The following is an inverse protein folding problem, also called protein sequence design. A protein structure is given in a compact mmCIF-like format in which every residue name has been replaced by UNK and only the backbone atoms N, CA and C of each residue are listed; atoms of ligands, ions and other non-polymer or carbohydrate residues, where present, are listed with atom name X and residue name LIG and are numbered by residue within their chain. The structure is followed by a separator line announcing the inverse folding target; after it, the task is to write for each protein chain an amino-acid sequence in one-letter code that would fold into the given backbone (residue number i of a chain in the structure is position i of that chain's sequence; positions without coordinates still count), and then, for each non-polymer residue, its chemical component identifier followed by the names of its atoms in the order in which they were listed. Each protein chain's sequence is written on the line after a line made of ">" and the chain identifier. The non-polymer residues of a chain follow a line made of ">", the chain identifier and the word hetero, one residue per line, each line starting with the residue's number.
data_IF_421413709200
#
_entry.id   IF_421413709200
#
_cell.length_a   1.000
_cell.length_b   1.000
_cell.length_c   1.000
_cell.angle_alpha   90.00
_cell.angle_beta   90.00
_cell.angle_gamma   90.00
#
_symmetry.space_group_name_H-M   'P 1'
#
loop_
_entity.id
_entity.type
_entity.pdbx_description
1 polymer ?
#
# COMPACT_ATOMS: atom_id res chain seq x y z
N UNK A 1 -8.79 -21.10 5.38
CA UNK A 1 -7.61 -20.48 5.72
C UNK A 1 -6.92 -21.59 7.32
N UNK A 2 -8.63 -21.96 8.19
CA UNK A 2 -7.70 -22.99 9.60
C UNK A 2 -6.96 -24.55 9.31
N UNK A 3 -7.52 -25.17 8.17
CA UNK A 3 -6.94 -25.99 7.48
C UNK A 3 -7.03 -26.25 6.22
N UNK A 4 -6.53 -27.39 5.84
CA UNK A 4 -5.87 -27.97 4.53
C UNK A 4 -4.77 -27.49 4.70
N UNK A 5 -4.14 -27.69 3.14
CA UNK A 5 -2.77 -27.09 2.97
C UNK A 5 -2.31 -26.09 2.89
N UNK A 6 -1.10 -25.89 3.32
CA UNK A 6 -1.08 -23.90 3.21
C UNK A 6 -0.51 -23.52 2.27
N UNK A 7 0.50 -24.04 1.93
CA UNK A 7 1.16 -23.29 0.21
C UNK A 7 0.24 -22.71 -0.68
N UNK A 8 -0.70 -24.19 -1.07
CA UNK A 8 -1.52 -23.99 -2.17
C UNK A 8 -2.77 -22.74 -1.99
N UNK A 9 -3.32 -22.78 -0.47
CA UNK A 9 -4.39 -21.70 -0.26
C UNK A 9 -3.58 -20.73 0.29
N UNK A 10 -2.36 -20.39 0.81
CA UNK A 10 -1.34 -19.14 0.45
C UNK A 10 -1.50 -18.30 -1.12
N UNK A 11 -1.12 -19.24 -1.83
CA UNK A 11 -0.92 -19.19 -3.46
C UNK A 11 -1.82 -18.06 -3.99
N UNK A 12 -3.23 -19.17 -3.73
CA UNK A 12 -4.51 -18.73 -4.47
C UNK A 12 -5.42 -17.96 -3.71
N UNK A 13 -4.91 -17.36 -2.42
CA UNK A 13 -5.14 -15.83 -1.89
C UNK A 13 -3.97 -14.93 -2.82
N UNK A 14 -2.72 -14.74 -2.74
CA UNK A 14 -1.73 -13.64 -3.20
C UNK A 14 -2.03 -13.94 -4.62
N UNK A 15 -2.08 -14.62 -5.68
CA UNK A 15 -2.51 -14.26 -6.87
C UNK A 15 -3.63 -13.46 -7.12
N UNK A 16 -4.84 -13.60 -6.60
CA UNK A 16 -5.48 -12.24 -7.12
C UNK A 16 -5.16 -11.06 -6.57
N UNK A 17 -4.40 -10.97 -5.43
CA UNK A 17 -4.18 -9.48 -4.64
C UNK A 17 -2.70 -9.41 -5.69
N UNK A 18 -1.77 -10.57 -6.43
CA UNK A 18 -0.76 -9.70 -7.08
C UNK A 18 -1.27 -8.98 -8.48
N UNK A 19 -2.39 -9.80 -8.68
CA UNK A 19 -3.26 -9.17 -10.00
C UNK A 19 -3.55 -8.03 -10.04
N UNK A 20 -4.62 -7.49 -8.96
CA UNK A 20 -5.00 -6.26 -8.51
C UNK A 20 -4.35 -5.48 -7.93
N UNK A 21 -2.94 -5.05 -7.92
CA UNK A 21 -2.03 -4.48 -7.35
C UNK A 21 -1.31 -3.90 -8.71
N UNK A 22 -0.91 -4.78 -9.79
CA UNK A 22 -0.20 -5.25 -11.31
C UNK A 22 -1.50 -4.20 -11.74
N UNK A 23 -2.87 -4.39 -11.94
CA UNK A 23 -3.77 -3.51 -12.26
C UNK A 23 -3.96 -1.94 -12.20
N UNK A 24 -3.68 -2.17 -10.43
CA UNK A 24 -3.73 -0.54 -9.78
C UNK A 24 -2.30 0.34 -10.58
N UNK A 25 -1.15 -0.23 -10.97
CA UNK A 25 -0.07 0.53 -11.14
C UNK A 25 -0.28 0.23 -12.66
N UNK A 26 -0.83 -0.11 -13.40
CA UNK A 26 -1.67 -0.23 -14.81
C UNK A 26 -2.20 0.95 -14.80
N UNK A 27 -3.46 1.31 -14.14
CA UNK A 27 -4.12 2.42 -14.15
C UNK A 27 -3.89 3.92 -13.66
N UNK A 28 -2.72 3.77 -12.49
CA UNK A 28 -2.18 5.13 -12.03
C UNK A 28 -1.24 5.31 -13.32
N UNK A 29 -0.49 4.54 -14.19
CA UNK A 29 0.11 4.61 -15.05
C UNK A 29 -0.94 5.46 -17.09
N UNK A 30 -1.67 4.75 -16.92
CA UNK A 30 -2.60 5.26 -17.54
C UNK A 30 -3.24 6.59 -17.43
N UNK A 31 -3.40 6.98 -16.17
CA UNK A 31 -3.93 8.50 -15.64
C UNK A 31 -3.02 9.63 -16.02
N UNK A 32 -1.88 8.94 -16.29
CA UNK A 32 -0.66 9.93 -16.22
C UNK A 32 -0.52 10.37 -17.69
N UNK A 33 -0.26 9.15 -18.38
CA UNK A 33 -0.66 8.86 -19.86
C UNK A 33 -1.50 9.81 -20.73
N UNK A 34 -2.54 9.53 -20.28
CA UNK A 34 -4.29 10.47 -20.62
C UNK A 34 -3.99 12.25 -20.51
N UNK A 35 -3.39 12.28 -18.77
CA UNK A 35 -2.98 13.69 -18.79
C UNK A 35 -2.36 14.33 -19.42
N UNK A 36 -0.81 13.71 -19.46
CA UNK A 36 0.61 14.01 -20.38
C UNK A 36 -0.01 14.52 -21.84
N UNK A 37 -1.06 13.79 -22.33
CA UNK A 37 -1.15 13.89 -23.92
C UNK A 37 -2.37 14.89 -24.62
N UNK A 38 -2.91 14.98 -23.44
CA UNK A 38 -4.40 15.72 -23.83
C UNK A 38 -4.48 16.69 -22.82
N UNK A 39 -3.95 17.13 -21.74
CA UNK A 39 -3.91 18.60 -21.30
C UNK A 39 -2.74 19.06 -20.98
N UNK A 40 -2.92 20.22 -20.71
CA UNK A 40 -0.99 21.04 -20.58
C UNK A 40 -0.43 20.80 -19.47
N UNK A 41 1.07 21.34 -19.42
CA UNK A 41 1.31 21.41 -18.56
C UNK A 41 1.52 21.82 -17.33
N UNK A 42 0.48 22.53 -16.81
CA UNK A 42 0.20 22.87 -16.02
C UNK A 42 -1.04 22.09 -15.00
N UNK A 43 -2.00 21.78 -16.05
CA UNK A 43 -2.91 20.36 -15.41
C UNK A 43 -2.24 19.34 -15.24
N UNK A 44 -0.85 18.77 -16.06
CA UNK A 44 0.05 17.89 -15.32
C UNK A 44 0.87 17.83 -13.96
N UNK A 45 1.38 19.10 -14.34
CA UNK A 45 2.88 19.53 -12.73
C UNK A 45 1.21 19.98 -11.56
N UNK A 46 -0.21 20.52 -12.03
CA UNK A 46 -1.44 20.39 -10.87
C UNK A 46 -1.68 18.98 -10.26
N UNK A 47 -1.88 17.96 -10.78
CA UNK A 47 -2.06 16.68 -11.08
C UNK A 47 -0.88 16.42 -9.73
N UNK A 48 0.39 16.19 -10.16
CA UNK A 48 1.66 15.47 -9.90
C UNK A 48 2.01 16.47 -8.36
N UNK A 49 1.71 17.92 -8.09
CA UNK A 49 1.85 18.18 -7.40
C UNK A 49 0.80 17.75 -5.78
N UNK A 50 0.12 17.09 -6.46
CA UNK A 50 -1.04 16.56 -5.20
C UNK A 50 -0.84 15.08 -4.83
N UNK A 51 -0.21 14.13 -5.78
CA UNK A 51 -0.34 13.15 -5.62
C UNK A 51 0.38 12.35 -4.17
N UNK A 52 1.67 13.16 -3.89
CA UNK A 52 2.25 13.02 -2.09
C UNK A 52 1.22 13.44 -1.32
N UNK A 53 0.94 14.42 -1.24
CA UNK A 53 -0.19 14.83 -0.19
C UNK A 53 -1.40 13.55 -0.16
N UNK A 54 -2.00 13.60 -1.45
CA UNK A 54 -2.79 12.35 -0.94
C UNK A 54 -2.67 10.84 -0.76
N UNK A 55 -1.41 10.72 -1.04
CA UNK A 55 -0.40 9.72 0.07
C UNK A 55 -0.18 9.29 1.02
N UNK A 56 0.65 10.53 1.71
CA UNK A 56 0.89 10.82 2.65
C UNK A 56 -0.92 11.04 3.64
N UNK A 57 -1.91 11.80 3.60
CA UNK A 57 -2.68 11.61 4.12
C UNK A 57 -4.09 10.13 3.97
N UNK A 58 -3.94 9.57 3.41
CA UNK A 58 -4.76 8.36 2.63
C UNK A 58 -3.95 7.18 2.92
N UNK A 59 -2.38 6.81 2.85
CA UNK A 59 -1.94 5.85 4.33
C UNK A 59 -2.01 5.74 5.17
N UNK A 60 -2.33 6.57 5.92
CA UNK A 60 -2.44 6.81 7.01
C UNK A 60 -4.00 5.78 7.91
N UNK A 61 -4.72 6.35 6.87
CA UNK A 61 -6.41 5.91 6.82
C UNK A 61 -6.08 4.53 6.10
N UNK A 62 -5.31 3.97 5.61
CA UNK A 62 -5.50 2.60 4.90
C UNK A 62 -4.51 1.90 6.18
N UNK A 63 -4.11 2.31 6.98
CA UNK A 63 -3.63 1.61 7.89
C UNK A 63 -4.88 1.06 8.72
N UNK A 64 -5.80 1.33 9.37
CA UNK A 64 -7.12 1.51 9.51
C UNK A 64 -7.87 0.28 9.31
N UNK A 65 -7.83 0.38 7.57
CA UNK A 65 -8.15 -0.60 7.24
C UNK A 65 -7.41 -2.61 7.14
N UNK A 66 -6.14 -2.41 7.25
CA UNK A 66 -5.60 -3.36 8.25
C UNK A 66 -5.89 -3.92 9.15
N UNK A 67 -6.13 -2.85 9.97
CA UNK A 67 -6.56 -3.23 11.63
C UNK A 67 -8.19 -3.88 11.46
N UNK A 68 -9.20 -3.30 10.32
CA UNK A 68 -10.22 -4.41 10.45
C UNK A 68 -9.99 -5.74 9.84
N UNK A 69 -9.38 -5.23 8.73
CA UNK A 69 -8.69 -7.03 8.13
C UNK A 69 -8.82 -7.86 9.29
N UNK A 70 -7.57 -7.56 10.43
CA UNK A 70 -7.47 -8.58 11.53
C UNK A 70 -8.31 -8.33 12.24
N UNK A 71 -9.65 -7.77 12.91
CA UNK A 71 -10.22 -8.09 13.74
C UNK A 71 -11.64 -8.49 13.03
N UNK A 72 -11.70 -8.81 11.62
CA UNK A 72 -12.69 -9.40 11.23
C UNK A 72 -12.15 -11.51 11.05
N UNK A 73 -10.72 -11.24 10.62
CA UNK A 73 -10.22 -12.51 10.26
C UNK A 73 -10.07 -12.97 11.47
N UNK A 74 -9.78 -12.37 12.72
CA UNK A 74 -9.46 -13.11 14.18
C UNK A 74 -11.05 -14.12 14.57
N UNK A 75 -12.20 -12.79 14.37
CA UNK A 75 -13.20 -13.26 14.68
C UNK A 75 -13.97 -14.43 13.82
N UNK A 76 -13.63 -14.40 12.55
CA UNK A 76 -14.01 -15.31 11.64
C UNK A 76 -13.25 -16.85 11.95
N UNK A 77 -12.30 -16.65 12.44
CA UNK A 77 -11.17 -17.44 12.52
C UNK A 77 -11.65 -18.30 13.95
N UNK A 78 -12.17 -17.81 14.87
CA UNK A 78 -12.22 -18.08 16.17
C UNK A 78 -14.43 -18.40 16.00
N UNK A 79 -14.20 -18.50 14.96
CA UNK A 79 -16.31 -19.09 14.72
C UNK A 79 -17.29 -18.32 15.04
N UNK A 80 -16.92 -17.05 15.53
CA UNK A 80 -17.47 -16.17 16.53
C UNK A 80 -18.32 -15.08 15.49
N UNK A 81 -19.69 -15.74 14.96
CA UNK A 81 -20.57 -15.22 13.66
C UNK A 81 -20.48 -13.74 13.81
N UNK A 82 -21.18 -13.91 15.65
CA UNK A 82 -21.58 -12.24 16.07
C UNK A 82 -20.36 -11.18 16.17
N UNK A 83 -19.08 -11.62 16.33
CA UNK A 83 -18.06 -11.12 16.22
C UNK A 83 -17.45 -10.47 15.16
N UNK A 84 -17.97 -11.07 14.14
CA UNK A 84 -17.62 -11.13 12.79
C UNK A 84 -18.72 -10.04 12.32
N UNK A 85 -19.59 -10.08 12.93
CA UNK A 85 -20.71 -9.29 12.34
C UNK A 85 -20.74 -7.61 13.02
N UNK A 86 -20.09 -8.02 14.44
CA UNK A 86 -19.81 -6.59 14.89
C UNK A 86 -18.72 -5.64 14.41
N UNK A 87 -17.53 -6.45 13.64
CA UNK A 87 -16.63 -5.95 13.27
C UNK A 87 -16.80 -5.47 12.12
N UNK A 88 -17.52 -5.90 11.33
CA UNK A 88 -17.70 -5.64 9.56
C UNK A 88 -18.51 -4.64 9.64
N UNK A 89 -19.46 -3.80 10.97
CA UNK A 89 -20.47 -2.63 11.07
C UNK A 89 -19.06 -1.73 11.84
N UNK A 90 -18.63 -1.92 12.74
CA UNK A 90 -17.79 -1.04 13.05
C UNK A 90 -16.65 -0.49 12.50
N UNK A 91 -16.29 -1.68 10.70
CA UNK A 91 -15.08 -1.37 10.09
C UNK A 91 -16.19 -0.64 8.95
N UNK A 92 -17.13 -0.60 8.48
CA UNK A 92 -17.72 0.09 7.97
C UNK A 92 -17.98 1.72 8.21
N UNK A 93 -18.49 1.86 9.42
CA UNK A 93 -18.95 2.85 9.94
C UNK A 93 -17.78 3.83 10.08
N UNK A 94 -16.73 3.14 10.62
CA UNK A 94 -15.14 3.98 10.83
C UNK A 94 -15.30 4.37 8.92
N UNK A 95 -15.04 3.76 8.32
CA UNK A 95 -14.88 4.24 6.88
C UNK A 95 -15.80 5.04 6.17
N UNK A 96 -16.61 5.23 6.59
CA UNK A 96 -17.56 6.41 6.04
C UNK A 96 -17.08 7.58 7.19
N UNK A 97 -17.09 7.28 8.28
CA UNK A 97 -16.85 8.92 9.21
C UNK A 97 -15.33 9.20 9.21
N UNK A 98 -14.32 8.37 8.44
CA UNK A 98 -12.67 9.04 9.31
C UNK A 98 -12.39 9.16 7.16
N UNK A 99 -13.38 8.55 6.43
CA UNK A 99 -13.72 9.24 5.04
C UNK A 99 -14.23 11.07 5.00
N UNK A 100 -14.95 10.92 5.37
CA UNK A 100 -15.82 12.29 5.75
C UNK A 100 -15.10 13.32 6.40
N UNK A 101 -14.18 12.98 7.42
CA UNK A 101 -13.30 13.74 8.43
C UNK A 101 -12.47 14.06 7.39
N UNK A 102 -11.51 13.18 6.80
CA UNK A 102 -10.79 13.63 5.83
C UNK A 102 -10.85 14.40 4.82
N UNK A 103 -12.10 14.03 3.99
CA UNK A 103 -12.59 14.84 3.06
C UNK A 103 -12.62 16.87 3.64
N UNK A 104 -13.56 16.18 4.78
CA UNK A 104 -13.66 17.85 5.00
C UNK A 104 -12.78 18.68 5.65
N UNK A 105 -11.84 17.97 6.15
CA UNK A 105 -10.21 18.40 6.59
C UNK A 105 -9.44 18.98 5.26
N UNK A 106 -9.70 18.06 3.65
CA UNK A 106 -8.95 18.26 2.73
C UNK A 106 -9.73 19.55 1.74
N UNK A 107 -10.57 19.77 2.43
CA UNK A 107 -11.83 20.95 1.72
C UNK A 107 -11.05 22.01 2.09
N UNK A 108 -10.92 22.34 3.57
CA UNK A 108 -10.13 23.26 4.51
C UNK A 108 -9.29 24.01 4.72
N UNK A 109 -8.05 22.69 4.56
CA UNK A 109 -7.02 22.85 4.63
C UNK A 109 -6.02 22.70 3.04
N UNK A 110 -6.72 22.45 2.01
CA UNK A 110 -6.43 22.05 0.37
C UNK A 110 -4.97 23.02 0.25
N UNK A 111 -5.85 24.32 0.03
CA UNK A 111 -4.88 25.69 0.01
C UNK A 111 -3.81 26.01 0.35
N UNK A 112 -4.01 25.95 2.40
CA UNK A 112 -2.53 26.14 3.09
C UNK A 112 -1.81 25.31 2.57
N UNK A 113 -2.26 23.89 2.56
CA UNK A 113 -1.38 22.89 2.22
C UNK A 113 -0.40 22.88 1.11
N UNK A 114 -1.12 23.15 0.16
CA UNK A 114 -0.06 23.65 -1.41
C UNK A 114 0.42 24.57 -1.33
N UNK A 115 0.37 25.96 -0.86
CA UNK A 115 1.25 26.80 -0.18
C UNK A 115 2.45 26.31 0.78
N UNK A 116 2.25 25.65 1.54
CA UNK A 116 3.40 25.11 2.85
C UNK A 116 3.82 24.54 1.97
N UNK A 117 3.71 23.28 1.08
CA UNK A 117 4.39 22.74 0.07
C UNK A 117 5.36 23.27 -0.72
N UNK A 118 4.80 24.75 -1.54
CA UNK A 118 5.85 25.49 -2.12
C UNK A 118 4.98 25.26 -3.46
N UNK A 119 3.49 25.26 -3.61
CA UNK A 119 3.49 25.29 -4.62
C UNK A 119 3.46 26.04 -5.73
N UNK A 120 3.84 26.01 -7.00
CA UNK A 120 3.82 27.56 -7.96
C UNK A 120 2.21 27.98 -8.10
N UNK A 121 2.51 29.10 -8.21
CA UNK A 121 0.81 30.12 -8.25
C UNK A 121 0.51 29.98 -9.02
N UNK A 122 0.51 29.61 -10.49
CA UNK A 122 0.37 29.32 -11.36
C UNK A 122 -0.14 27.73 -11.34
N UNK A 123 -0.01 26.65 -10.57
CA UNK A 123 -0.33 25.39 -10.55
C UNK A 123 -1.14 25.27 -9.09
N UNK A 124 -1.24 26.36 -8.56
CA UNK A 124 -1.95 26.09 -6.63
C UNK A 124 -3.31 25.82 -6.93
N UNK A 125 -3.78 26.54 -8.05
CA UNK A 125 -5.47 26.85 -8.97
C UNK A 125 -6.11 25.23 -9.01
N UNK A 126 -5.30 24.78 -10.12
CA UNK A 126 -5.25 23.43 -10.83
C UNK A 126 -5.27 22.47 -9.73
N UNK A 127 -4.45 22.62 -8.98
CA UNK A 127 -4.13 21.46 -7.70
C UNK A 127 -5.28 21.65 -6.51
N UNK A 128 -5.53 22.78 -6.35
CA UNK A 128 -6.48 22.80 -4.91
C UNK A 128 -8.02 22.31 -6.10
N UNK A 129 -8.10 22.50 -7.27
CA UNK A 129 -9.71 21.92 -7.81
C UNK A 129 -9.48 20.27 -7.36
N UNK A 130 -8.13 19.27 -8.23
CA UNK A 130 -8.36 18.39 -8.45
C UNK A 130 -7.95 17.82 -6.60
N UNK A 131 -7.58 18.09 -5.48
CA UNK A 131 -7.70 18.21 -4.12
C UNK A 131 -8.99 18.41 -3.62
N UNK A 132 -10.06 19.13 -3.96
CA UNK A 132 -11.36 19.63 -3.63
C UNK A 132 -12.54 18.32 -4.10
N UNK A 133 -12.13 18.09 -5.24
CA UNK A 133 -12.90 17.12 -6.20
C UNK A 133 -12.66 15.64 -5.41
N UNK A 134 -11.54 15.68 -4.78
CA UNK A 134 -10.95 14.20 -4.71
C UNK A 134 -11.76 13.92 -3.45
N UNK A 135 -11.38 15.44 -2.75
CA UNK A 135 -11.42 14.91 -1.20
C UNK A 135 -13.23 14.08 -1.15
N UNK A 136 -14.22 14.77 -1.74
CA UNK A 136 -15.63 14.46 -2.26
C UNK A 136 -15.89 12.81 -2.12
N UNK A 137 -14.49 11.98 -3.03
CA UNK A 137 -14.70 10.70 -3.70
C UNK A 137 -13.93 10.01 -2.25
N UNK A 138 -13.45 10.65 -1.39
CA UNK A 138 -12.62 10.03 -0.40
C UNK A 138 -13.49 8.94 0.51
N UNK A 139 -15.01 9.35 1.40
CA UNK A 139 -15.63 8.52 1.66
C UNK A 139 -16.11 7.13 0.54
N UNK A 140 -15.93 7.31 -0.17
CA UNK A 140 -16.17 6.36 -1.17
C UNK A 140 -14.83 5.18 -1.59
N UNK A 141 -13.57 6.15 -1.56
CA UNK A 141 -12.36 5.28 -1.47
C UNK A 141 -12.42 4.37 -0.53
N UNK A 142 -12.46 5.15 0.86
CA UNK A 142 -12.12 4.07 2.45
C UNK A 142 -13.55 3.19 2.55
N UNK A 143 -14.51 3.07 1.96
CA UNK A 143 -15.52 2.38 1.96
C UNK A 143 -15.28 1.10 1.05
N UNK A 144 -14.78 1.46 -0.14
CA UNK A 144 -13.91 0.38 -0.89
C UNK A 144 -12.84 -0.33 -0.45
N UNK A 145 -11.83 0.15 0.19
CA UNK A 145 -10.98 -0.57 0.77
C UNK A 145 -11.12 -0.87 2.03
N UNK A 146 -11.86 -0.78 2.64
CA UNK A 146 -12.28 -1.67 3.97
C UNK A 146 -12.93 -2.39 3.72
N UNK A 147 -14.14 -2.28 2.71
CA UNK A 147 -15.32 -3.77 2.52
C UNK A 147 -13.90 -4.83 1.38
N UNK A 148 -12.88 -4.07 0.87
CA UNK A 148 -12.17 -5.18 0.37
C UNK A 148 -11.14 -5.52 1.42
N UNK A 149 -11.39 -5.11 2.81
CA UNK A 149 -10.54 -5.65 3.85
C UNK A 149 -11.13 -6.65 4.16
N UNK A 150 -12.25 -6.48 4.50
CA UNK A 150 -13.38 -7.38 5.18
C UNK A 150 -13.18 -8.46 4.24
N UNK A 151 -13.59 -8.42 2.99
CA UNK A 151 -13.56 -9.72 2.08
C UNK A 151 -11.95 -10.29 1.51
N UNK A 152 -11.25 -9.79 1.90
CA UNK A 152 -9.90 -10.62 2.21
C UNK A 152 -9.97 -11.42 3.81
N UNK A 153 -10.41 -10.67 4.72
CA UNK A 153 -9.90 -11.43 5.85
C UNK A 153 -10.80 -12.76 5.96
N UNK A 154 -12.12 -12.95 5.07
CA UNK A 154 -12.54 -14.34 5.41
C UNK A 154 -11.76 -14.79 4.18
N UNK A 155 -11.55 -14.24 3.23
CA UNK A 155 -10.68 -14.96 2.29
C UNK A 155 -10.82 -15.12 0.86
N UNK A 156 -12.19 -14.11 0.73
CA UNK A 156 -11.98 -14.18 -0.73
C UNK A 156 -11.28 -12.59 -1.05
N UNK A 157 -10.73 -13.03 -2.08
CA UNK A 157 -9.80 -12.04 -2.46
C UNK A 157 -9.61 -11.98 -4.43
N UNK A 158 -10.79 -12.72 -4.39
CA UNK A 158 -11.30 -12.49 -5.97
C UNK A 158 -12.44 -11.57 -6.44
N UNK A 159 -13.37 -11.29 -5.42
CA UNK A 159 -14.57 -10.25 -5.77
C UNK A 159 -13.63 -8.94 -5.62
N UNK A 160 -12.52 -8.24 -4.73
CA UNK A 160 -11.85 -7.02 -4.59
C UNK A 160 -11.42 -6.94 -6.09
N UNK A 161 -10.84 -8.30 -6.75
CA UNK A 161 -10.17 -7.86 -8.00
C UNK A 161 -11.07 -7.35 -8.88
N UNK A 162 -11.91 -8.35 -9.33
CA UNK A 162 -12.71 -7.58 -10.13
C UNK A 162 -13.67 -6.62 -10.31
N UNK A 163 -13.79 -5.92 -9.04
CA UNK A 163 -14.70 -4.76 -8.37
C UNK A 163 -13.69 -3.65 -9.01
N UNK A 164 -12.13 -4.06 -8.33
CA UNK A 164 -10.74 -2.99 -9.00
C UNK A 164 -11.00 -3.49 -10.75
N UNK A 165 -11.21 -4.18 -11.22
CA UNK A 165 -11.05 -4.43 -12.98
C UNK A 165 -12.26 -3.68 -13.37
N UNK A 166 -13.24 -3.46 -13.02
CA UNK A 166 -14.50 -3.21 -13.41
C UNK A 166 -13.98 -1.81 -13.36
N UNK A 167 -13.99 -0.72 -12.00
CA UNK A 167 -13.72 0.55 -11.47
C UNK A 167 -12.35 1.30 -12.77
N UNK A 168 -11.17 0.57 -13.05
CA UNK A 168 -10.51 0.92 -13.37
C UNK A 168 -10.52 0.97 -14.89
N UNK A 169 -10.98 0.35 -15.78
CA UNK A 169 -11.84 0.30 -17.03
C UNK A 169 -12.30 1.29 -17.23
N UNK A 170 -13.27 1.73 -16.45
CA UNK A 170 -14.33 2.88 -16.65
C UNK A 170 -13.81 4.21 -15.98
N UNK A 171 -12.31 3.88 -15.26
CA UNK A 171 -11.72 5.39 -14.74
C UNK A 171 -11.41 5.28 -16.49
N UNK A 172 -9.68 4.47 -17.22
CA UNK A 172 -9.49 4.58 -18.18
C UNK A 172 -10.51 5.52 -19.02
N UNK A 173 -11.68 4.68 -19.37
CA UNK A 173 -12.98 5.35 -20.45
C UNK A 173 -13.15 6.67 -19.46
N UNK A 174 -13.39 7.31 -18.62
CA UNK A 174 -13.87 8.48 -17.87
C UNK A 174 -12.69 9.66 -18.28
N UNK A 175 -11.47 9.27 -17.87
CA UNK A 175 -10.11 9.70 -18.29
C UNK A 175 -10.47 10.26 -19.92
N UNK A 176 -10.72 9.33 -20.62
CA UNK A 176 -10.17 9.52 -22.26
C UNK A 176 -11.54 10.37 -22.39
N UNK A 177 -12.86 10.32 -22.00
CA UNK A 177 -13.60 11.34 -22.21
C UNK A 177 -14.04 12.69 -22.02
N UNK A 178 -13.19 12.82 -20.68
CA UNK A 178 -13.63 13.84 -19.86
C UNK A 178 -12.13 14.47 -20.25
N UNK A 179 -11.22 13.98 -20.51
CA UNK A 179 -9.68 15.09 -20.60
C UNK A 179 -9.34 15.00 -21.63
N UNK A 180 -9.54 13.91 -22.57
CA UNK A 180 -9.26 14.13 -24.08
C UNK A 180 -10.75 14.24 -25.36
N UNK A 181 -11.94 14.20 -24.92
CA UNK A 181 -13.22 14.60 -25.37
C UNK A 181 -13.38 15.76 -25.01
N UNK A 182 -13.96 16.26 -23.91
CA UNK A 182 -14.48 17.54 -22.86
C UNK A 182 -13.59 18.62 -22.73
N UNK A 183 -12.39 17.98 -22.77
CA UNK A 183 -11.15 18.96 -22.45
C UNK A 183 -11.69 19.36 -21.02
N UNK A 184 -11.68 18.64 -20.16
CA UNK A 184 -12.09 19.39 -18.50
C UNK A 184 -10.66 19.18 -17.46
N UNK A 185 -9.32 18.76 -18.61
CA UNK A 185 -8.05 19.05 -17.93
C UNK A 185 -8.27 18.23 -16.32
N UNK A 186 -7.59 19.13 -15.31
CA UNK A 186 -7.32 18.48 -14.29
C UNK A 186 -9.01 18.17 -13.56
N UNK A 187 -9.95 18.99 -13.36
CA UNK A 187 -10.96 18.23 -13.54
C UNK A 187 -11.66 17.00 -13.54
N UNK A 188 -11.48 16.70 -14.95
CA UNK A 188 -11.98 15.68 -15.90
C UNK A 188 -11.35 14.28 -15.09
N UNK A 189 -9.70 14.41 -14.71
CA UNK A 189 -9.00 13.23 -14.22
C UNK A 189 -9.38 13.00 -12.33
N UNK A 190 -10.02 14.20 -11.68
CA UNK A 190 -10.47 14.21 -10.52
C UNK A 190 -11.63 13.43 -10.58
N UNK A 191 -12.29 13.78 -11.34
CA UNK A 191 -13.81 13.41 -11.52
C UNK A 191 -13.53 11.92 -11.95
N UNK A 192 -13.43 11.48 -13.50
CA UNK A 192 -12.80 10.01 -12.98
C UNK A 192 -12.40 9.79 -12.49
N UNK A 193 -11.58 9.63 -11.56
CA UNK A 193 -11.07 8.81 -10.31
C UNK A 193 -12.36 9.15 -9.27
N UNK A 194 -12.73 10.14 -8.79
CA UNK A 194 -13.87 9.79 -7.83
C UNK A 194 -15.15 8.79 -8.51
N UNK A 195 -15.12 9.28 -9.36
CA UNK A 195 -16.73 8.23 -10.19
C UNK A 195 -16.03 6.76 -10.27
N UNK A 196 -14.87 6.37 -10.76
CA UNK A 196 -14.39 5.04 -10.71
C UNK A 196 -14.35 4.24 -9.01
N UNK A 197 -13.60 5.31 -7.97
CA UNK A 197 -14.09 4.79 -7.11
C UNK A 197 -15.60 4.59 -5.84
N UNK A 198 -16.15 5.22 -6.71
CA UNK A 198 -17.69 5.22 -6.27
C UNK A 198 -18.68 3.64 -6.75
N UNK A 199 -17.85 3.79 -7.94
CA UNK A 199 -18.02 2.27 -8.56
C UNK A 199 -17.59 1.22 -7.40
N UNK A 200 -16.52 1.20 -7.52
CA UNK A 200 -15.82 -0.10 -6.60
C UNK A 200 -16.33 0.27 -5.74
N UNK A 201 -16.65 1.37 -4.70
CA UNK A 201 -17.28 1.39 -3.58
C UNK A 201 -19.07 0.77 -3.23
N UNK A 202 -19.71 1.27 -4.60
CA UNK A 202 -20.58 0.32 -4.46
C UNK A 202 -21.06 -1.23 -4.44
N UNK A 203 -20.14 -1.56 -5.56
CA UNK A 203 -20.01 -3.19 -6.16
C UNK A 203 -19.70 -3.58 -4.86
N UNK A 204 -18.48 -2.86 -3.91
CA UNK A 204 -18.15 -4.13 -2.66
C UNK A 204 -19.14 -3.72 -1.43
N UNK A 205 -20.16 -2.65 -1.34
CA UNK A 205 -21.06 -2.52 -0.20
C UNK A 205 -22.36 -3.20 -0.82
N UNK A 206 -22.73 -3.81 -2.17
CA UNK A 206 -23.47 -4.46 -3.04
C UNK A 206 -22.88 -5.62 -2.44
N UNK A 207 -22.25 -6.27 -2.97
CA UNK A 207 -21.38 -7.28 -2.15
C UNK A 207 -21.62 -7.79 -0.51
N UNK A 208 -21.23 -7.38 -0.28
CA UNK A 208 -21.59 -7.16 1.62
C UNK A 208 -23.28 -7.16 2.23
N UNK A 209 -23.85 -6.27 1.40
CA UNK A 209 -25.09 -6.47 1.73
C UNK A 209 -25.85 -7.67 1.14
N UNK A 210 -25.70 -8.42 -0.04
CA UNK A 210 -26.06 -9.75 -0.56
C UNK A 210 -25.08 -10.88 -0.20
N UNK A 211 -24.36 -10.72 0.72
CA UNK A 211 -23.82 -11.86 1.01
C UNK A 211 -25.02 -12.58 2.30
N UNK A 212 -24.91 -14.09 2.15
CA UNK A 212 -25.55 -14.71 3.06
C UNK A 212 -24.93 -15.25 4.39
N UNK A 213 -23.76 -15.15 4.13
CA UNK A 213 -22.81 -15.35 5.61
C UNK A 213 -22.34 -14.08 6.61
N UNK A 214 -21.71 -14.34 7.52
CA UNK A 214 -21.26 -13.73 8.94
C UNK A 214 -20.97 -12.47 8.43
N UNK A 215 -20.24 -11.96 7.15
CA UNK A 215 -20.04 -10.86 6.45
C UNK A 215 -21.33 -9.80 6.23
N UNK A 216 -22.57 -10.03 6.32
CA UNK A 216 -23.29 -9.34 5.59
C UNK A 216 -23.30 -8.32 6.43
N UNK A 217 -23.08 -6.81 5.76
CA UNK A 217 -23.74 -5.46 6.18
C UNK A 217 -25.08 -5.34 5.76
N UNK A 218 -25.68 -5.10 6.92
CA UNK A 218 -26.93 -4.48 7.40
C UNK A 218 -26.71 -2.54 7.42
N UNK A 219 -27.00 -2.04 7.00
CA UNK A 219 -26.92 -0.29 7.27
C UNK A 219 -27.85 -0.32 8.28
N UNK A 220 -28.78 -0.36 9.01
CA UNK A 220 -29.97 -0.19 9.11
C UNK A 220 -29.23 -0.75 11.08
N UNK A 221 -28.68 -1.36 11.26
CA UNK A 221 -27.51 -2.42 11.94
C UNK A 221 -26.21 -1.74 12.36
N UNK A 222 -25.69 -0.55 11.48
CA UNK A 222 -24.68 0.15 11.82
C UNK A 222 -24.26 0.32 13.27
N UNK A 223 -23.24 0.01 13.97
CA UNK A 223 -23.14 0.70 15.18
C UNK A 223 -21.74 0.41 15.33
N UNK A 224 -21.01 1.32 16.11
CA UNK A 224 -19.47 1.37 16.88
C UNK A 224 -19.41 0.57 17.85
N UNK A 225 -19.01 -1.32 18.19
CA UNK A 225 -18.70 -1.50 19.22
C UNK A 225 -17.43 -1.28 19.58
N UNK A 226 -17.22 -1.01 21.23
CA UNK A 226 -15.93 -0.54 21.73
C UNK A 226 -14.32 -1.53 21.56
N UNK A 227 -14.93 -2.77 21.60
CA UNK A 227 -13.81 -3.82 21.48
C UNK A 227 -13.49 -3.68 19.83
N UNK A 228 -14.15 -3.70 19.31
CA UNK A 228 -14.10 -4.29 17.61
C UNK A 228 -13.06 -2.75 17.27
N UNK A 229 -13.47 -1.80 17.61
CA UNK A 229 -13.39 -0.19 17.66
C UNK A 229 -11.36 -0.28 18.14
N UNK A 230 -11.59 -0.99 19.08
CA UNK A 230 -9.91 -0.79 20.12
C UNK A 230 -9.22 -1.77 19.28
N UNK A 231 -9.58 -2.61 18.79
CA UNK A 231 -8.53 -3.72 18.00
C UNK A 231 -7.95 -2.71 17.08
N UNK A 232 -9.12 -2.33 15.83
CA UNK A 232 -8.96 -1.89 14.39
C UNK A 232 -7.95 -0.52 14.87
N UNK A 233 -8.05 0.27 15.62
CA UNK A 233 -7.08 1.59 16.48
C UNK A 233 -5.84 1.19 16.53
N UNK A 234 -5.78 0.03 17.45
CA UNK A 234 -4.58 -0.76 18.28
C UNK A 234 -3.66 -0.96 16.86
N UNK A 235 -4.29 -1.64 15.82
CA UNK A 235 -3.28 -2.52 14.65
C UNK A 235 -3.14 -1.41 13.80
N UNK A 236 -4.23 -0.77 13.33
CA UNK A 236 -4.52 0.18 12.09
C UNK A 236 -3.29 1.41 12.41
N UNK A 237 -3.68 2.22 13.64
CA UNK A 237 -2.96 3.22 14.06
C UNK A 237 -1.20 3.37 13.67
N UNK A 238 -0.64 2.40 14.18
CA UNK A 238 0.74 2.13 13.98
C UNK A 238 0.64 1.71 12.50
N UNK A 239 -0.11 0.67 11.88
CA UNK A 239 0.39 0.76 10.50
C UNK A 239 0.31 1.76 9.46
N UNK A 240 -1.07 2.47 9.68
CA UNK A 240 -0.55 4.42 9.04
C UNK A 240 0.47 4.91 9.11
N UNK A 241 0.87 5.00 10.50
CA UNK A 241 2.18 5.73 10.95
C UNK A 241 3.25 5.39 10.23
N UNK A 242 3.42 4.04 9.92
CA UNK A 242 4.36 3.34 9.50
C UNK A 242 4.82 4.01 7.93
N UNK A 243 3.58 3.56 7.27
CA UNK A 243 2.92 4.17 5.91
C UNK A 243 3.77 5.37 5.54
N UNK A 244 2.99 6.43 6.71
CA UNK A 244 3.47 7.59 6.53
C UNK A 244 4.64 7.99 6.56
N UNK A 245 5.35 7.55 7.35
CA UNK A 245 6.70 8.01 8.03
C UNK A 245 7.94 6.94 6.56
N UNK A 246 7.60 6.12 6.35
CA UNK A 246 7.95 5.85 5.06
C UNK A 246 8.23 6.43 3.75
N UNK A 247 6.78 7.64 3.72
CA UNK A 247 6.95 8.02 2.43
C UNK A 247 7.80 9.81 3.05
N UNK A 248 7.64 9.97 3.57
CA UNK A 248 8.99 11.02 4.50
C UNK A 248 10.39 10.80 4.10
N UNK A 249 10.46 9.29 4.51
CA UNK A 249 11.94 9.21 4.64
C UNK A 249 12.31 8.98 2.85
N UNK A 250 11.36 8.17 2.01
CA UNK A 250 11.41 8.08 0.53
C UNK A 250 11.66 9.98 0.16
N UNK A 251 11.00 10.68 0.36
CA UNK A 251 11.45 12.08 -0.03
C UNK A 251 12.73 12.43 0.33
N UNK A 252 13.47 12.29 1.67
CA UNK A 252 14.64 12.72 2.23
C UNK A 252 15.56 11.88 1.16
N UNK A 253 15.37 10.89 1.01
CA UNK A 253 16.06 9.81 -0.28
C UNK A 253 16.33 10.72 -1.56
N UNK A 254 14.95 11.29 -2.17
CA UNK A 254 14.83 11.48 -3.44
C UNK A 254 15.28 13.22 -3.39
N UNK A 255 15.86 13.56 -1.95
CA UNK A 255 16.20 15.03 -1.75
C UNK A 255 18.32 14.69 -2.32
N UNK A 256 18.32 13.69 -1.86
CA UNK A 256 19.75 13.28 -2.01
C UNK A 256 20.14 12.95 -4.01
N UNK A 257 19.23 12.55 -3.92
CA UNK A 257 19.17 12.07 -5.52
C UNK A 257 19.20 13.50 -6.33
N UNK A 258 18.41 13.80 -6.17
CA UNK A 258 18.15 15.96 -6.93
C UNK A 258 19.06 16.26 -7.46
N UNK A 259 20.45 16.20 -6.24
CA UNK A 259 21.36 16.59 -6.17
C UNK A 259 22.53 16.23 -7.20
N UNK A 260 22.39 15.11 -8.28
CA UNK A 260 22.72 14.45 -9.32
C UNK A 260 22.46 15.01 -10.41
N UNK A 261 21.02 15.17 -10.29
CA UNK A 261 20.69 16.41 -11.48
C UNK A 261 19.59 15.25 -12.39
N UNK A 262 18.97 15.78 -13.42
CA UNK A 262 17.63 15.06 -14.15
C UNK A 262 18.06 13.81 -14.27
N UNK A 263 19.21 13.14 -15.36
CA UNK A 263 19.35 11.72 -15.38
C UNK A 263 19.55 10.79 -14.79
N UNK A 264 20.07 11.38 -13.55
CA UNK A 264 19.76 10.45 -12.32
C UNK A 264 18.26 10.74 -11.45
N UNK A 265 17.64 11.54 -11.49
CA UNK A 265 15.86 11.55 -11.12
C UNK A 265 15.46 10.90 -11.93
N UNK A 266 15.30 10.63 -13.25
CA UNK A 266 14.64 9.97 -14.19
C UNK A 266 15.14 8.55 -13.91
N UNK A 267 16.50 8.36 -14.03
CA UNK A 267 17.12 6.89 -13.96
C UNK A 267 16.43 6.11 -12.39
N UNK A 268 16.56 6.85 -11.39
CA UNK A 268 16.01 6.79 -10.35
C UNK A 268 14.36 6.30 -10.26
N UNK A 269 13.24 7.28 -11.04
CA UNK A 269 12.38 6.72 -11.01
C UNK A 269 11.44 5.52 -11.68
N UNK A 270 12.65 5.68 -13.19
CA UNK A 270 12.54 4.17 -14.07
C UNK A 270 12.38 3.01 -12.88
N UNK A 271 13.54 2.98 -12.41
CA UNK A 271 14.08 1.98 -11.56
C UNK A 271 13.07 1.34 -10.72
N UNK A 272 12.53 2.58 -9.66
CA UNK A 272 11.73 2.72 -8.55
C UNK A 272 10.36 1.98 -9.47
N UNK A 273 9.80 2.55 -10.54
CA UNK A 273 8.51 1.89 -11.50
C UNK A 273 8.78 0.32 -11.35
N UNK A 274 9.85 -0.06 -11.76
CA UNK A 274 10.10 -1.53 -12.02
C UNK A 274 10.27 -2.13 -10.57
N UNK A 275 10.80 -1.74 -9.59
CA UNK A 275 10.76 -2.37 -7.95
C UNK A 275 9.28 -2.28 -7.56
N UNK A 276 8.06 -1.66 -8.30
CA UNK A 276 6.84 -1.17 -7.72
C UNK A 276 6.08 -2.78 -8.13
N UNK A 277 6.65 -3.21 -9.14
CA UNK A 277 5.58 -4.54 -9.77
C UNK A 277 6.39 -5.76 -8.09
N UNK A 278 7.70 -5.67 -8.27
CA UNK A 278 8.47 -6.77 -7.25
C UNK A 278 7.34 -6.00 -5.54
N UNK A 279 7.57 -5.23 -5.32
CA UNK A 279 6.83 -4.80 -4.14
C UNK A 279 5.27 -5.38 -4.10
N UNK A 280 4.50 -5.05 -5.07
CA UNK A 280 3.28 -5.31 -5.00
C UNK A 280 3.35 -7.37 -4.63
N UNK A 281 4.05 -8.25 -5.11
CA UNK A 281 3.99 -9.37 -4.69
C UNK A 281 4.87 -9.67 -3.13
N UNK A 282 5.49 -8.86 -2.92
CA UNK A 282 6.02 -8.86 -1.26
C UNK A 282 4.90 -9.03 -0.77
N UNK A 283 4.52 -7.16 -0.77
CA UNK A 283 2.88 -6.85 -0.22
C UNK A 283 1.25 -8.29 -0.29
N UNK A 284 1.19 -8.76 -0.85
CA UNK A 284 0.68 -9.84 -1.65
C UNK A 284 0.93 -10.90 -0.31
N UNK A 285 2.12 -11.24 -0.04
CA UNK A 285 2.11 -12.37 0.58
C UNK A 285 2.52 -12.18 1.82
N UNK A 286 2.90 -10.83 2.17
CA UNK A 286 2.40 -10.04 3.62
C UNK A 286 0.86 -10.18 4.37
N UNK A 287 -0.03 -9.73 3.60
CA UNK A 287 -1.31 -9.68 3.35
C UNK A 287 -1.98 -11.19 3.89
N UNK A 288 -1.35 -12.26 2.96
CA UNK A 288 -1.59 -13.42 3.41
C UNK A 288 -1.10 -13.91 4.54
N UNK A 289 0.15 -13.71 5.02
CA UNK A 289 0.79 -14.05 6.08
C UNK A 289 0.04 -13.37 7.51
N UNK A 290 -0.51 -12.22 7.50
CA UNK A 290 -1.37 -11.13 8.26
C UNK A 290 -3.00 -11.90 8.23
N UNK A 291 -3.33 -12.45 7.16
CA UNK A 291 -4.49 -12.96 7.18
C UNK A 291 -4.63 -14.44 7.99
N UNK A 292 -4.08 -15.06 7.32
CA UNK A 292 -4.05 -16.40 7.93
C UNK A 292 -3.64 -16.63 9.13
N UNK A 293 -2.80 -16.02 9.61
CA UNK A 293 -2.26 -15.74 11.13
C UNK A 293 -3.07 -15.37 12.13
N UNK A 294 -4.08 -14.12 11.67
CA UNK A 294 -5.49 -13.60 12.48
C UNK A 294 -6.22 -14.46 12.33
N UNK A 295 -6.34 -15.57 11.45
CA UNK A 295 -7.62 -16.68 11.13
C UNK A 295 -6.97 -17.53 12.56
N UNK A 296 -5.64 -17.75 12.11
CA UNK A 296 -5.49 -19.01 12.99
C UNK A 296 -5.16 -18.59 14.31
N UNK A 297 -4.62 -17.34 14.98
CA UNK A 297 -5.00 -16.87 16.24
C UNK A 297 -6.54 -16.91 16.86
N UNK A 298 -6.99 -16.52 16.29
CA UNK A 298 -9.08 -17.07 16.07
C UNK A 298 -8.90 -17.84 16.62
N UNK A 299 -9.01 -19.22 15.86
CA UNK A 299 -8.84 -20.60 15.86
C UNK A 299 -8.09 -21.09 17.35
N UNK A 300 -7.31 -20.46 17.85
CA UNK A 300 -6.19 -20.88 18.77
C UNK A 300 -5.37 -22.06 18.11
N UNK A 301 -4.62 -22.32 17.06
CA UNK A 301 -4.03 -22.73 16.41
C UNK A 301 -2.47 -22.19 15.90
N UNK A 302 -1.99 -21.80 17.30
CA UNK A 302 -0.98 -21.86 17.80
C UNK A 302 0.33 -22.02 16.64
N UNK A 303 0.23 -23.47 16.52
CA UNK A 303 1.22 -24.42 15.73
C UNK A 303 1.34 -24.25 14.38
N UNK A 304 -0.54 -23.75 13.69
CA UNK A 304 -0.78 -23.11 12.57
C UNK A 304 0.14 -22.10 12.26
N UNK A 305 0.30 -20.94 13.48
CA UNK A 305 0.37 -19.69 13.02
C UNK A 305 1.79 -19.60 12.49
N UNK A 306 2.53 -21.09 13.33
CA UNK A 306 4.33 -20.49 13.20
C UNK A 306 4.06 -21.36 11.77
N UNK A 307 3.68 -22.26 11.19
CA UNK A 307 4.10 -23.28 9.85
C UNK A 307 3.66 -21.95 8.69
N UNK A 308 2.40 -20.52 9.29
CA UNK A 308 2.24 -19.80 8.08
C UNK A 308 3.11 -18.98 8.49
N UNK A 309 3.79 -18.37 9.19
CA UNK A 309 5.14 -17.77 8.70
C UNK A 309 6.21 -18.61 7.93
N UNK A 310 6.73 -19.60 8.68
CA UNK A 310 7.58 -20.27 7.38
C UNK A 310 7.17 -20.56 5.74
N UNK A 311 5.65 -20.97 5.75
CA UNK A 311 5.53 -21.30 3.91
C UNK A 311 5.33 -20.29 3.45
N UNK A 312 5.02 -18.71 4.53
CA UNK A 312 5.07 -17.28 3.83
C UNK A 312 6.37 -16.75 3.33
N UNK A 313 7.07 -16.95 4.08
CA UNK A 313 8.64 -16.93 3.80
C UNK A 313 9.12 -17.47 3.30
N UNK A 314 8.72 -18.65 2.82
CA UNK A 314 9.51 -19.85 1.65
C UNK A 314 9.07 -19.29 0.06
N UNK A 315 7.93 -18.82 0.43
CA UNK A 315 7.23 -17.63 -0.71
C UNK A 315 7.50 -17.12 -1.09
N UNK A 316 7.61 -16.03 -0.13
CA UNK A 316 8.77 -15.02 -0.54
C UNK A 316 10.38 -14.61 -0.64
N UNK A 317 10.61 -15.50 -0.53
CA UNK A 317 12.19 -15.76 -0.63
C UNK A 317 12.44 -16.38 -1.84
N UNK A 318 11.70 -17.35 -2.41
CA UNK A 318 11.54 -17.90 -3.56
C UNK A 318 10.93 -16.60 -4.98
N UNK A 319 10.29 -15.90 -4.70
CA UNK A 319 9.50 -14.77 -5.18
C UNK A 319 10.44 -13.92 -5.24
N UNK A 320 10.92 -13.36 -4.15
CA UNK A 320 11.57 -11.69 -4.11
C UNK A 320 12.76 -12.41 -4.78
N UNK A 321 13.66 -13.58 -4.15
CA UNK A 321 15.10 -13.89 -5.30
C UNK A 321 14.63 -13.98 -6.60
N UNK A 322 13.76 -14.67 -6.88
CA UNK A 322 13.50 -14.85 -8.54
C UNK A 322 13.08 -13.56 -9.24
N UNK A 323 12.63 -12.82 -8.66
CA UNK A 323 12.48 -11.18 -9.55
C UNK A 323 12.62 -10.35 -9.61
N UNK A 324 13.90 -10.45 -8.13
CA UNK A 324 15.66 -9.70 -7.71
C UNK A 324 16.15 -9.74 -8.67
N UNK A 325 16.56 -11.15 -9.09
CA UNK A 325 17.22 -12.10 -10.39
C UNK A 325 17.37 -11.34 -11.28
N UNK A 326 15.76 -11.61 -11.79
CA UNK A 326 14.97 -11.49 -13.09
C UNK A 326 15.59 -10.10 -13.46
N UNK A 327 15.08 -8.70 -12.44
CA UNK A 327 15.02 -7.57 -13.08
C UNK A 327 16.39 -7.10 -12.64
N UNK A 328 17.35 -7.85 -11.87
CA UNK A 328 18.66 -7.38 -12.09
C UNK A 328 19.96 -7.81 -13.28
N UNK A 329 19.46 -8.87 -14.18
CA UNK A 329 19.90 -9.50 -15.06
C UNK A 329 19.18 -8.64 -16.25
N UNK A 330 17.59 -8.62 -16.44
CA UNK A 330 17.19 -7.81 -17.60
C UNK A 330 17.02 -6.34 -17.09
N UNK A 331 17.92 -6.07 -15.91
CA UNK A 331 17.71 -4.30 -15.85
C UNK A 331 17.76 -3.02 -17.05
N UNK A 332 18.94 -3.44 -17.68
CA UNK A 332 19.24 -2.80 -18.56
C UNK A 332 17.59 -2.39 -19.89
N UNK A 333 17.16 -3.66 -20.53
CA UNK A 333 16.58 -3.47 -21.36
C UNK A 333 14.70 -3.17 -20.80
N UNK A 334 14.87 -3.21 -19.04
CA UNK A 334 13.63 -3.44 -18.53
C UNK A 334 13.41 -0.89 -18.06
N UNK A 335 14.81 -0.93 -18.07
CA UNK A 335 15.14 1.13 -17.68
C UNK A 335 14.83 1.02 -19.90
N UNK A 336 14.91 0.67 -20.93
CA UNK A 336 15.00 1.52 -22.05
C UNK A 336 13.67 1.50 -22.42
N UNK A 337 12.63 0.71 -21.49
CA UNK A 337 10.96 0.38 -21.70
C UNK A 337 10.60 1.66 -21.40
N UNK A 338 11.28 2.40 -20.29
CA UNK A 338 10.54 3.93 -19.94
C UNK A 338 12.02 5.13 -20.48
N UNK A 339 12.71 4.85 -20.70
CA UNK A 339 13.75 5.98 -21.12
C UNK A 339 14.97 5.70 -21.87
N UNK A 340 14.98 5.92 -23.15
CA UNK A 340 16.07 5.79 -24.32
C UNK A 340 17.91 6.20 -24.06
N UNK A 341 17.87 7.72 -23.27
CA UNK A 341 19.10 7.85 -22.87
C UNK A 341 19.66 7.36 -22.36
N UNK A 342 20.92 6.62 -22.98
CA UNK A 342 22.19 6.42 -22.18
C UNK A 342 22.71 6.45 -20.69
N UNK A 343 22.29 7.99 -20.32
CA UNK A 343 22.94 8.27 -18.74
C UNK A 343 21.84 8.07 -18.28
N UNK A 344 20.26 7.92 -18.21
CA UNK A 344 19.70 7.76 -17.52
C UNK A 344 19.05 6.31 -17.02
N UNK A 345 19.70 5.50 -18.46
CA UNK A 345 19.74 4.44 -17.96
C UNK A 345 20.58 3.28 -17.25
N UNK A 346 21.77 4.05 -17.25
CA UNK A 346 23.09 3.99 -16.43
C UNK A 346 22.80 4.55 -14.78
N UNK A 347 22.28 5.33 -14.72
CA UNK A 347 21.88 5.87 -13.41
C UNK A 347 20.74 5.25 -12.76
N UNK A 348 19.74 4.22 -13.52
CA UNK A 348 19.08 3.69 -12.90
C UNK A 348 19.55 2.10 -13.04
N UNK A 349 20.66 2.00 -13.53
CA UNK A 349 21.53 0.56 -13.44
C UNK A 349 21.67 0.64 -11.93
N UNK A 350 22.44 1.84 -11.55
CA UNK A 350 23.09 1.86 -10.29
C UNK A 350 22.11 1.19 -9.08
N UNK A 351 20.67 1.89 -9.22
CA UNK A 351 19.96 1.54 -8.47
C UNK A 351 19.59 -0.05 -8.59
N UNK A 352 19.18 -0.55 -9.70
CA UNK A 352 19.15 -1.62 -9.63
C UNK A 352 19.75 -2.75 -9.31
N UNK A 353 21.59 -2.49 -9.81
CA UNK A 353 22.43 -3.09 -8.98
C UNK A 353 23.06 -3.50 -7.76
N UNK A 354 22.45 -2.59 -6.46
CA UNK A 354 22.69 -2.44 -5.45
C UNK A 354 21.17 -3.34 -4.61
N UNK A 355 20.08 -2.68 -5.11
CA UNK A 355 18.77 -3.39 -4.43
C UNK A 355 18.28 -4.84 -4.46
N UNK A 356 17.71 -5.08 -5.95
CA UNK A 356 17.56 -5.95 -6.48
C UNK A 356 17.97 -7.18 -5.77
N UNK A 357 19.88 -7.57 -6.35
CA UNK A 357 19.77 -9.08 -5.66
C UNK A 357 19.73 -9.22 -4.25
N UNK A 358 19.20 -8.25 -3.45
CA UNK A 358 18.99 -8.47 -1.70
C UNK A 358 17.66 -7.80 -1.71
N UNK A 359 16.67 -7.80 -2.42
CA UNK A 359 15.44 -7.28 -2.75
C UNK A 359 14.47 -8.46 -1.43
N UNK A 360 14.97 -9.98 -1.79
CA UNK A 360 14.32 -10.75 -0.45
C UNK A 360 14.65 -10.26 0.55
N UNK A 361 15.14 -9.54 1.01
CA UNK A 361 15.44 -8.86 2.54
C UNK A 361 14.15 -8.37 2.53
N UNK A 362 14.01 -6.96 1.57
CA UNK A 362 12.85 -6.36 1.71
C UNK A 362 11.40 -7.35 2.35
N UNK A 363 11.57 -8.32 1.13
CA UNK A 363 10.39 -9.33 1.29
C UNK A 363 10.15 -9.79 2.28
N UNK A 364 10.67 -10.11 2.84
CA UNK A 364 10.88 -11.56 3.62
C UNK A 364 10.83 -10.39 5.21
N UNK A 365 11.24 -9.49 5.47
CA UNK A 365 11.25 -8.36 6.82
C UNK A 365 9.21 -7.83 6.73
N UNK A 366 9.05 -7.49 5.18
CA UNK A 366 7.41 -7.00 5.00
C UNK A 366 6.48 -8.26 5.36
N UNK A 367 7.05 -9.29 5.47
CA UNK A 367 6.32 -10.60 5.63
C UNK A 367 6.11 -10.91 7.09
N UNK A 368 7.16 -10.88 8.10
CA UNK A 368 7.37 -10.78 9.29
C UNK A 368 6.59 -9.44 9.89
N UNK A 369 6.01 -8.12 9.56
CA UNK A 369 5.37 -7.43 9.59
C UNK A 369 3.99 -7.81 9.62
N UNK A 370 3.93 -8.19 8.45
CA UNK A 370 2.12 -8.96 8.05
C UNK A 370 1.79 -9.94 9.47
N UNK A 371 2.92 -10.65 9.40
CA UNK A 371 2.76 -11.76 10.28
C UNK A 371 2.42 -11.36 12.31
N UNK A 372 3.37 -10.35 12.58
CA UNK A 372 3.82 -9.73 13.89
C UNK A 372 1.98 -8.45 13.73
N UNK A 373 1.58 -8.17 13.01
CA UNK A 373 0.28 -7.36 12.82
C UNK A 373 -0.84 -8.16 12.78
N UNK A 374 -0.48 -9.74 12.30
CA UNK A 374 -1.76 -11.09 12.38
C UNK A 374 -1.75 -11.74 13.19
N UNK A 375 -1.02 -11.56 14.26
CA UNK A 375 -0.74 -12.33 15.88
C UNK A 375 -1.44 -11.32 16.58
N UNK A 376 -1.35 -9.61 16.52
CA UNK A 376 -2.00 -8.84 17.31
C UNK A 376 -0.90 -7.39 17.63
N UNK A 377 0.35 -7.59 17.27
CA UNK A 377 1.35 -6.97 17.53
C UNK A 377 1.36 -5.88 16.25
N UNK A 378 0.76 -4.63 16.26
CA UNK A 378 0.96 -3.80 15.30
C UNK A 378 1.80 -2.41 16.11
N UNK A 379 2.69 -2.17 16.68
CA UNK A 379 3.38 -1.42 17.06
C UNK A 379 4.94 -1.62 17.41
N UNK A 380 5.24 -3.19 18.04
CA UNK A 380 6.21 -3.67 17.93
C UNK A 380 6.95 -3.77 16.23
N UNK A 381 6.23 -4.60 15.41
CA UNK A 381 7.03 -4.04 13.89
C UNK A 381 6.96 -2.73 13.54
N UNK A 382 6.41 -1.58 14.16
CA UNK A 382 6.18 -0.61 13.55
C UNK A 382 7.71 0.25 13.93
N UNK A 383 7.58 0.24 15.26
CA UNK A 383 8.80 1.20 15.88
C UNK A 383 9.64 0.54 14.89
N UNK A 384 10.07 -0.88 14.83
CA UNK A 384 11.20 -1.99 14.47
C UNK A 384 11.42 -1.62 13.55
N UNK A 385 10.72 -1.16 12.01
CA UNK A 385 10.67 -0.56 10.71
C UNK A 385 10.94 0.72 10.78
N UNK A 386 10.71 1.39 11.37
CA UNK A 386 11.01 3.01 11.33
C UNK A 386 12.35 3.04 11.84
N UNK A 387 12.53 2.61 12.89
CA UNK A 387 14.17 2.69 13.59
C UNK A 387 15.30 2.13 12.34
N UNK A 388 14.57 1.01 11.83
CA UNK A 388 15.92 0.31 10.72
C UNK A 388 15.83 0.74 9.68
N UNK A 389 14.45 1.24 8.70
CA UNK A 389 14.52 1.63 7.62
C UNK A 389 14.69 3.54 7.32
N UNK A 390 13.95 4.33 8.78
CA UNK A 390 13.68 5.62 8.47
C UNK A 390 14.77 6.17 8.67
N UNK A 391 15.18 5.68 10.31
CA UNK A 391 15.67 6.27 11.43
C UNK A 391 17.63 5.85 10.73
N UNK A 392 17.95 4.99 10.38
CA UNK A 392 19.37 4.27 10.06
C UNK A 392 19.30 4.78 8.64
N UNK A 393 18.23 5.19 7.57
CA UNK A 393 18.87 6.25 6.29
C UNK A 393 18.97 7.35 6.63
N UNK A 394 18.26 8.05 7.07
CA UNK A 394 18.29 9.37 8.07
C UNK A 394 19.53 9.21 8.25
N UNK A 395 20.24 8.63 9.06
CA UNK A 395 21.54 9.16 9.77
C UNK A 395 22.61 8.27 9.14
N UNK A 396 22.24 7.45 7.92
CA UNK A 396 23.49 6.86 6.88
C UNK A 396 23.51 8.37 5.97
N UNK A 397 22.70 9.19 5.73
CA UNK A 397 22.58 10.38 4.86
C UNK A 397 23.61 11.69 5.65
N UNK A 398 23.51 11.47 6.66
CA UNK A 398 24.54 12.57 7.57
C UNK A 398 25.63 11.75 7.98
N UNK A 399 26.22 10.61 7.38
CA UNK A 399 27.11 10.19 7.62
C UNK A 399 28.05 9.42 6.84
N UNK A 400 27.68 8.35 6.11
CA UNK A 400 28.35 7.61 4.86
C UNK A 400 28.46 8.23 3.82
N UNK A 401 26.94 8.69 3.19
CA UNK A 401 26.41 9.55 1.80
C UNK A 401 27.43 10.78 2.29
N UNK A 402 27.18 11.67 3.55
CA UNK A 402 28.11 12.96 3.54
C UNK A 402 29.39 12.73 3.40
N UNK A 403 29.97 11.39 3.65
CA UNK A 403 31.84 10.99 3.45
C UNK A 403 31.99 11.17 2.00
N UNK A 404 31.26 10.45 1.23
CA UNK A 404 31.17 10.05 0.01
C UNK A 404 29.75 10.00 -0.72
N UNK A 405 29.48 11.36 -1.57
CA UNK A 405 28.62 11.78 -2.23
C UNK A 405 28.37 10.90 -3.32
N UNK A 406 28.30 9.51 -3.39
CA UNK A 406 27.71 8.77 -4.79
C UNK A 406 26.44 8.14 -4.80
N UNK A 407 26.12 7.88 -5.80
CA UNK A 407 24.93 7.18 -5.90
C UNK A 407 24.74 5.65 -5.70
N UNK A 408 26.16 4.96 -5.49
CA UNK A 408 26.11 3.94 -4.97
C UNK A 408 26.23 3.75 -3.49
N UNK A 409 26.86 4.67 -3.01
CA UNK A 409 26.66 4.80 -1.48
C UNK A 409 25.26 5.43 -0.95
N UNK A 410 24.74 5.98 -1.72
CA UNK A 410 23.79 6.57 -1.31
C UNK A 410 22.47 5.14 -1.36
N UNK A 411 22.85 4.15 -2.98
CA UNK A 411 21.28 3.09 -2.94
C UNK A 411 22.42 1.75 -1.74
N UNK A 412 23.15 1.81 -1.73
CA UNK A 412 23.57 0.61 -0.24
C UNK A 412 22.89 0.81 1.01
N UNK A 413 22.43 2.25 1.20
CA UNK A 413 21.38 2.43 2.66
C UNK A 413 20.29 0.99 2.65
N UNK A 414 19.39 0.83 1.21
CA UNK A 414 18.48 -0.22 0.74
C UNK A 414 18.77 -1.17 1.82
N UNK A 415 19.64 -1.88 1.14
CA UNK A 415 20.22 -3.14 1.47
C UNK A 415 20.56 -3.28 2.95
N UNK A 416 21.69 -2.48 3.72
CA UNK A 416 21.84 -2.30 5.01
C UNK A 416 20.15 -2.21 5.99
N UNK A 417 19.91 -0.96 5.50
CA UNK A 417 18.52 -1.32 6.37
C UNK A 417 17.79 -2.39 6.59
N UNK A 418 17.43 -2.74 5.13
CA UNK A 418 16.52 -3.57 5.12
C UNK A 418 17.61 -5.34 5.95
N UNK A 419 18.96 -5.57 6.02
CA UNK A 419 19.51 -6.54 6.74
C UNK A 419 18.84 -6.40 7.95
N UNK A 420 19.43 -5.11 8.64
CA UNK A 420 19.11 -4.67 10.14
C UNK A 420 17.64 -5.05 10.28
N UNK A 421 16.79 -4.27 9.84
CA UNK A 421 15.38 -4.58 10.12
C UNK A 421 14.59 -6.02 10.02
N UNK A 422 15.26 -6.51 9.16
CA UNK A 422 15.34 -8.25 9.14
C UNK A 422 15.25 -8.65 10.04
N UNK A 423 16.95 -8.52 10.64
CA UNK A 423 17.51 -9.25 11.98
C UNK A 423 16.72 -8.44 13.10
N UNK A 424 16.35 -7.42 13.36
CA UNK A 424 15.56 -6.81 14.48
C UNK A 424 14.07 -7.47 14.47
N UNK A 425 13.56 -7.72 13.41
CA UNK A 425 11.82 -8.66 13.37
C UNK A 425 12.19 -9.81 13.83
N UNK A 426 13.09 -10.64 12.47
CA UNK A 426 13.15 -11.59 13.82
C UNK A 426 13.60 -11.64 15.44
N UNK A 427 14.48 -11.25 15.57
CA UNK A 427 14.68 -10.94 17.05
C UNK A 427 12.67 -10.74 17.79
N UNK A 428 12.24 -10.06 17.44
CA UNK A 428 11.25 -9.24 17.78
C UNK A 428 9.87 -10.37 17.42
N UNK A 429 10.10 -11.45 16.59
CA UNK A 429 9.32 -12.47 16.64
C UNK A 429 9.63 -13.88 17.55
N UNK A 430 10.71 -13.68 17.37
CA UNK A 430 11.12 -14.66 18.71
C UNK A 430 10.62 -14.48 20.40
N UNK A 431 10.34 -13.03 20.25
CA UNK A 431 10.07 -12.68 21.75
C UNK A 431 8.63 -12.81 21.89
N UNK A 432 7.82 -12.71 20.85
CA UNK A 432 6.48 -12.80 20.52
C UNK A 432 6.31 -14.22 20.41
N UNK A 433 6.66 -15.53 19.95
CA UNK A 433 6.34 -16.68 19.92
C UNK A 433 6.43 -17.21 21.38
N UNK A 434 7.57 -16.56 22.14
CA UNK A 434 8.05 -17.62 23.34
C UNK A 434 6.80 -17.32 24.70
N UNK A 435 5.79 -16.13 24.30
CA UNK A 435 4.86 -15.31 24.96
C UNK A 435 3.52 -16.51 24.57
N UNK A 436 3.38 -17.10 23.44
CA UNK A 436 2.14 -17.81 22.60
C UNK A 436 2.20 -18.96 23.42
N UNK A 437 0.78 -19.45 23.58
CA UNK A 437 0.33 -20.48 24.00
C UNK A 437 1.57 -21.78 23.19
N UNK A 438 2.01 -23.11 24.41
CA UNK A 438 2.63 -23.66 23.86
C UNK A 438 1.34 -24.70 23.40
N UNK A 439 1.08 -25.14 21.85
CA UNK A 439 0.34 -26.35 21.77
C UNK A 439 0.19 -27.74 22.49
#
# INVERSE_FOLDING_TARGET
>A
MTAGPLLPNVLAFAVPLILSGMLQLLYNSADIIVVGRFADSVAMASVGATTSLIHLLVSLLMGLSVGASVAVARSAGAGDRDGVHRAVHTSMALAVLSGAALGVLLLVLSRPLLEMMGCPADVVGGAQLYLNIYAVGLPASLVYNYGAAILRAVGDTKRPLYYLTVSGLVNVVLNVALVAGLRLGVAGVAIATVVSETISAALVLASLIASHGDVRFEPKKTRIERRSLSTILRIGIPAGLQSSMFSISNVLIQSAINSFGAAAIAGNTAAASIEGFATTVSNSISQAALTFSSQNMGAEKYARVRRVLLVCLAATFVGGLTLGLLIYTFGTPLLALFNTDPAVIANGLVRVRHNMPLYVLFCMQDTFVGQLRGVGYSLLPTITSLSGICLLRVVWLYTAFAASPTLDTLYLSYPVSWAATLFALIVCYAVVVRKMPRA
#
